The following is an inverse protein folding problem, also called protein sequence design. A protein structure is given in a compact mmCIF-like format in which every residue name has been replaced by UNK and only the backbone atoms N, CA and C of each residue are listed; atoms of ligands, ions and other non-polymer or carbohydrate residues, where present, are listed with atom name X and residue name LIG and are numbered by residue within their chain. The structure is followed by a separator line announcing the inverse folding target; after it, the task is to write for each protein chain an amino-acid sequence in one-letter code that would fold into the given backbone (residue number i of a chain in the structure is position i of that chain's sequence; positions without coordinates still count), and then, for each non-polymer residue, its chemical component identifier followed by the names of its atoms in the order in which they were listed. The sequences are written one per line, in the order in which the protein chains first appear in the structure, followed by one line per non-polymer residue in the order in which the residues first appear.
data_IF_819751214948
#
_entry.id   IF_819751214948
#
_cell.length_a   1.000
_cell.length_b   1.000
_cell.length_c   1.000
_cell.angle_alpha   90.00
_cell.angle_beta   90.00
_cell.angle_gamma   90.00
#
_symmetry.space_group_name_H-M   'P 1'
#
loop_
_entity.id
_entity.type
_entity.pdbx_description
1 polymer ?
#
# COMPACT_ATOMS: atom_id res chain seq x y z
N UNK A 1 26.76 -13.63 -18.27
CA UNK A 1 26.95 -12.64 -19.68
C UNK A 1 25.92 -13.29 -20.45
N UNK A 2 24.84 -12.12 -21.03
CA UNK A 2 25.43 -11.11 -21.86
C UNK A 2 24.06 -9.88 -21.86
N UNK A 3 24.74 -8.65 -21.73
CA UNK A 3 24.55 -7.24 -22.19
C UNK A 3 22.87 -7.46 -22.46
N UNK A 4 22.07 -6.36 -22.59
CA UNK A 4 22.37 -5.38 -22.61
C UNK A 4 21.86 -4.05 -24.05
N UNK A 5 22.17 -3.22 -24.64
CA UNK A 5 21.59 -3.13 -25.97
C UNK A 5 19.97 -2.01 -26.06
N UNK A 6 19.66 -1.17 -25.78
CA UNK A 6 19.43 -0.31 -26.55
C UNK A 6 18.75 -0.32 -28.12
N UNK A 7 17.61 0.02 -27.91
CA UNK A 7 17.36 1.59 -29.04
C UNK A 7 17.28 1.00 -30.08
N UNK A 8 16.31 0.87 -30.73
CA UNK A 8 16.00 0.79 -32.48
C UNK A 8 14.25 1.02 -32.55
N UNK A 9 13.37 2.31 -32.55
CA UNK A 9 13.11 2.64 -33.78
C UNK A 9 11.94 2.48 -33.89
N UNK A 10 11.28 3.66 -34.28
CA UNK A 10 9.81 3.93 -34.50
C UNK A 10 9.44 3.09 -35.95
N UNK A 11 7.95 3.40 -36.79
CA UNK A 11 7.01 3.95 -36.59
C UNK A 11 5.51 3.38 -36.30
N UNK A 12 4.82 3.57 -36.11
CA UNK A 12 3.26 3.57 -36.36
C UNK A 12 1.66 3.68 -35.14
N UNK A 13 1.49 4.59 -34.96
CA UNK A 13 0.01 4.82 -35.27
C UNK A 13 -0.04 6.35 -34.66
N UNK A 14 -0.69 6.86 -35.83
CA UNK A 14 -0.71 8.44 -35.68
C UNK A 14 -2.32 8.17 -35.82
N UNK A 15 -3.28 8.26 -34.72
CA UNK A 15 -4.73 8.27 -34.64
C UNK A 15 -5.19 9.23 -33.23
N UNK A 16 -5.69 10.98 -33.69
CA UNK A 16 -6.17 11.19 -32.96
C UNK A 16 -6.30 11.52 -31.63
N UNK A 17 -5.76 12.78 -31.74
CA UNK A 17 -6.16 14.31 -30.99
C UNK A 17 -4.78 15.37 -31.15
N UNK A 18 -4.73 16.07 -32.12
CA UNK A 18 -4.64 17.36 -32.24
C UNK A 18 -5.50 18.41 -31.68
N UNK A 19 -5.40 19.01 -30.99
CA UNK A 19 -4.86 20.45 -30.83
C UNK A 19 -6.04 21.44 -30.79
N UNK A 20 -6.55 22.30 -30.07
CA UNK A 20 -7.27 23.20 -29.87
C UNK A 20 -6.97 24.18 -28.49
N UNK A 21 -5.88 25.11 -28.30
CA UNK A 21 -5.88 26.58 -27.47
C UNK A 21 -4.89 25.68 -26.37
N UNK A 22 -3.51 26.42 -26.69
CA UNK A 22 -2.34 26.39 -25.86
C UNK A 22 -1.31 26.49 -26.79
N UNK A 23 -1.01 27.95 -27.00
CA UNK A 23 -0.04 28.48 -27.46
C UNK A 23 1.04 28.92 -26.77
N UNK A 24 1.77 27.48 -26.56
CA UNK A 24 3.36 27.89 -26.91
C UNK A 24 4.20 29.36 -26.27
N UNK A 25 5.20 29.17 -26.31
CA UNK A 25 6.06 28.25 -25.45
C UNK A 25 7.31 28.84 -24.09
N UNK A 26 8.01 28.43 -23.12
CA UNK A 26 8.84 28.38 -23.32
C UNK A 26 10.09 27.46 -22.34
N UNK A 27 10.82 26.82 -21.98
CA UNK A 27 11.41 26.31 -21.33
C UNK A 27 12.59 26.89 -21.17
N UNK A 28 12.69 27.70 -20.01
CA UNK A 28 14.05 28.78 -19.93
C UNK A 28 15.08 27.68 -18.98
N UNK A 29 16.04 27.37 -19.52
CA UNK A 29 16.91 26.56 -18.59
C UNK A 29 18.30 27.79 -18.30
N UNK A 30 17.79 27.92 -17.05
CA UNK A 30 18.50 29.06 -16.24
C UNK A 30 19.97 28.18 -15.96
N UNK A 31 20.64 28.33 -16.51
CA UNK A 31 22.03 27.69 -16.21
C UNK A 31 23.34 29.11 -16.23
N UNK A 32 23.80 29.19 -15.00
CA UNK A 32 24.74 30.02 -14.70
C UNK A 32 24.73 31.66 -14.86
N UNK A 33 25.40 32.21 -13.38
CA UNK A 33 25.92 33.52 -13.78
C UNK A 33 24.79 34.97 -13.64
N UNK A 34 25.91 35.95 -13.11
CA UNK A 34 25.32 37.27 -12.57
C UNK A 34 25.61 37.89 -13.57
N UNK A 35 24.65 38.82 -14.24
CA UNK A 35 24.38 40.08 -15.24
C UNK A 35 24.30 39.52 -16.63
N UNK A 36 23.27 39.01 -17.70
CA UNK A 36 22.36 38.85 -18.32
C UNK A 36 21.47 39.40 -18.88
N UNK A 37 20.68 40.79 -18.92
CA UNK A 37 19.49 41.37 -19.31
C UNK A 37 19.16 40.66 -21.04
N UNK A 38 18.06 39.45 -20.64
CA UNK A 38 17.58 39.67 -22.44
C UNK A 38 17.16 40.65 -22.86
N UNK A 39 17.37 41.76 -23.83
CA UNK A 39 16.27 42.22 -24.65
C UNK A 39 15.39 41.61 -25.50
N UNK A 40 14.95 41.82 -25.52
CA UNK A 40 13.22 41.17 -26.56
C UNK A 40 13.05 42.69 -27.29
N UNK A 41 13.63 42.01 -28.99
CA UNK A 41 13.34 42.61 -30.61
C UNK A 41 12.29 42.46 -30.70
N UNK A 42 11.64 43.26 -31.24
CA UNK A 42 10.21 43.26 -31.79
C UNK A 42 9.00 43.73 -30.88
N UNK A 43 8.57 44.75 -31.24
CA UNK A 43 6.77 45.41 -31.12
C UNK A 43 7.17 47.11 -30.97
N UNK A 44 6.47 47.87 -31.61
CA UNK A 44 6.55 49.41 -31.89
C UNK A 44 6.15 49.90 -30.54
N UNK A 45 6.31 51.26 -30.07
CA UNK A 45 6.74 51.80 -28.47
C UNK A 45 5.23 52.70 -28.71
N UNK A 46 4.19 52.05 -27.63
CA UNK A 46 3.87 53.46 -27.19
C UNK A 46 3.88 54.15 -25.80
N UNK A 47 4.86 54.89 -25.33
CA UNK A 47 4.78 55.69 -24.11
C UNK A 47 3.26 56.87 -24.81
N UNK A 48 2.51 57.51 -23.73
CA UNK A 48 2.41 58.01 -22.85
C UNK A 48 1.06 58.15 -21.91
N UNK A 49 1.32 58.11 -20.37
CA UNK A 49 1.02 58.52 -19.60
C UNK A 49 -0.52 59.46 -18.96
N UNK A 50 -1.20 59.22 -18.03
CA UNK A 50 -2.28 59.56 -17.62
C UNK A 50 -2.53 58.96 -16.16
N UNK A 51 -1.82 59.53 -14.96
CA UNK A 51 -2.35 59.70 -13.47
C UNK A 51 -3.32 58.65 -12.96
N UNK A 52 -2.52 58.23 -12.12
CA UNK A 52 -2.96 58.19 -10.69
C UNK A 52 -4.76 57.85 -10.37
N UNK A 53 -4.94 57.03 -9.86
CA UNK A 53 -5.91 57.07 -8.51
C UNK A 53 -5.94 55.29 -7.70
N UNK A 54 -6.07 55.11 -6.58
CA UNK A 54 -6.14 54.38 -6.12
C UNK A 54 -5.34 53.39 -5.80
N UNK A 55 -4.85 52.86 -4.76
CA UNK A 55 -4.77 51.97 -3.64
C UNK A 55 -6.22 52.12 -3.51
N UNK A 56 -6.31 50.72 -3.87
CA UNK A 56 -7.62 49.92 -3.31
C UNK A 56 -6.93 48.35 -3.04
N UNK A 57 -7.16 47.81 -1.36
CA UNK A 57 -6.59 46.34 -0.87
C UNK A 57 -6.73 45.24 -2.13
N UNK A 58 -5.57 44.24 -1.99
CA UNK A 58 -5.67 43.31 -2.48
C UNK A 58 -6.81 42.58 -2.21
N UNK A 59 -7.66 42.51 -3.39
CA UNK A 59 -9.18 41.63 -3.45
C UNK A 59 -8.82 40.70 -2.70
N UNK A 60 -8.52 40.44 -1.67
CA UNK A 60 -8.33 38.77 -0.55
C UNK A 60 -9.99 38.52 -0.88
N UNK A 61 -10.87 38.56 -0.97
CA UNK A 61 -12.07 38.39 -1.64
C UNK A 61 -12.32 37.65 -2.62
N UNK A 62 -11.91 38.11 -3.92
CA UNK A 62 -11.48 37.94 -5.12
C UNK A 62 -11.12 36.01 -5.07
N UNK A 63 -9.75 36.11 -4.28
CA UNK A 63 -9.00 34.72 -4.46
C UNK A 63 -10.21 33.48 -3.60
N UNK A 64 -10.70 33.68 -2.19
CA UNK A 64 -11.45 33.19 -1.87
C UNK A 64 -12.77 32.56 -2.36
N UNK A 65 -13.64 33.82 -3.15
CA UNK A 65 -14.53 33.22 -4.19
C UNK A 65 -14.25 32.32 -5.27
N UNK A 66 -13.16 32.53 -6.29
CA UNK A 66 -12.24 31.91 -7.15
C UNK A 66 -11.77 30.73 -6.73
N UNK A 67 -11.38 30.45 -5.35
CA UNK A 67 -10.88 28.98 -4.75
C UNK A 67 -12.30 28.30 -4.27
N UNK A 68 -13.41 28.81 -4.15
CA UNK A 68 -14.72 28.60 -3.50
C UNK A 68 -15.03 27.08 -4.39
N UNK A 69 -14.91 26.61 -5.42
CA UNK A 69 -15.01 25.52 -6.54
C UNK A 69 -14.38 24.30 -6.44
N UNK A 70 -13.44 25.11 -5.61
CA UNK A 70 -11.88 23.87 -5.58
C UNK A 70 -12.62 23.29 -3.71
N UNK A 71 -13.03 24.13 -3.33
CA UNK A 71 -12.64 23.95 -1.79
C UNK A 71 -14.60 23.18 -1.13
N UNK A 72 -15.36 23.99 -2.58
CA UNK A 72 -16.52 22.86 -2.04
C UNK A 72 -16.21 21.28 -2.80
N UNK A 73 -15.68 21.10 -3.86
CA UNK A 73 -15.13 19.55 -4.30
C UNK A 73 -14.41 18.86 -2.88
N UNK A 74 -13.21 19.60 -2.50
CA UNK A 74 -12.64 19.16 -1.25
C UNK A 74 -13.65 18.84 -0.03
N UNK A 75 -14.44 19.46 0.33
CA UNK A 75 -15.63 19.44 1.27
C UNK A 75 -16.44 18.54 1.14
N UNK A 76 -16.72 18.16 -0.26
CA UNK A 76 -17.81 17.22 -0.54
C UNK A 76 -16.93 15.71 -1.01
N UNK A 77 -15.83 15.64 -0.66
CA UNK A 77 -15.31 14.69 -0.66
C UNK A 77 -15.41 14.17 0.61
N UNK A 78 -14.44 15.15 1.57
CA UNK A 78 -14.41 15.26 2.82
C UNK A 78 -15.73 14.42 3.92
N UNK A 79 -16.59 15.09 3.28
CA UNK A 79 -18.21 14.74 3.97
C UNK A 79 -18.23 13.37 3.50
N UNK A 80 -18.28 13.00 2.38
CA UNK A 80 -18.65 11.56 1.48
C UNK A 80 -18.02 10.84 2.45
N UNK A 81 -15.98 10.91 2.37
CA UNK A 81 -15.82 9.67 3.61
C UNK A 81 -16.31 10.24 4.67
N UNK A 82 -16.38 10.47 5.50
CA UNK A 82 -16.92 10.38 7.00
C UNK A 82 -18.55 10.01 7.16
N UNK A 83 -19.36 10.66 6.26
CA UNK A 83 -20.34 9.95 6.18
C UNK A 83 -20.69 8.61 5.71
N UNK A 84 -19.60 8.17 4.91
CA UNK A 84 -19.45 7.01 4.38
C UNK A 84 -19.00 5.95 5.98
N UNK A 85 -18.32 6.12 6.48
CA UNK A 85 -17.88 6.00 7.69
C UNK A 85 -18.70 5.98 9.15
N UNK A 86 -19.97 7.25 9.12
CA UNK A 86 -21.06 7.07 10.02
C UNK A 86 -21.98 6.05 9.22
N UNK A 87 -22.17 6.42 7.93
CA UNK A 87 -23.51 5.25 7.39
C UNK A 87 -23.06 3.97 7.22
N UNK A 88 -22.21 3.27 7.43
CA UNK A 88 -21.37 2.14 7.19
C UNK A 88 -21.24 1.23 8.42
N UNK A 89 -21.23 2.15 9.92
CA UNK A 89 -21.31 1.78 10.69
C UNK A 89 -19.45 1.36 10.77
N UNK A 90 -18.42 2.46 10.69
CA UNK A 90 -17.15 2.15 10.42
C UNK A 90 -16.61 0.49 10.83
N UNK A 91 -15.81 -0.08 10.09
CA UNK A 91 -15.08 -0.90 9.91
C UNK A 91 -16.25 -2.52 10.83
N UNK A 92 -16.10 -3.44 10.16
CA UNK A 92 -17.73 -4.70 10.81
C UNK A 92 -16.19 -4.81 12.21
N UNK A 93 -16.61 -4.63 12.85
CA UNK A 93 -16.43 -5.01 14.67
C UNK A 93 -15.76 -6.87 14.47
N UNK A 94 -14.75 -6.61 14.35
CA UNK A 94 -13.58 -7.83 14.34
C UNK A 94 -13.35 -8.03 15.71
N UNK A 95 -13.34 -9.27 16.23
CA UNK A 95 -12.43 -9.49 17.54
C UNK A 95 -11.01 -9.27 17.37
N UNK A 96 -10.50 -9.11 18.29
CA UNK A 96 -8.77 -8.90 18.67
C UNK A 96 -8.52 -10.76 18.10
N UNK A 97 -7.09 -10.76 17.48
CA UNK A 97 -6.72 -12.32 17.46
C UNK A 97 -5.63 -12.21 17.70
N UNK A 98 -5.08 -12.72 17.54
CA UNK A 98 -3.19 -13.24 17.48
C UNK A 98 -2.78 -14.51 17.44
N UNK A 99 -1.65 -14.74 16.78
CA UNK A 99 -1.22 -15.91 16.37
C UNK A 99 -0.33 -17.21 17.67
N UNK A 100 -0.17 -16.07 18.72
CA UNK A 100 1.03 -16.63 20.14
C UNK A 100 -0.34 -15.98 21.42
N UNK A 101 -0.18 -17.73 21.66
CA UNK A 101 -0.75 -17.68 23.09
C UNK A 101 -0.08 -16.50 24.05
N UNK A 102 -1.71 -15.99 24.41
CA UNK A 102 -1.36 -14.99 25.62
C UNK A 102 -1.79 -14.59 26.60
N UNK A 103 -2.08 -14.40 27.84
CA UNK A 103 -2.65 -14.51 28.97
C UNK A 103 -4.30 -14.10 28.62
N UNK A 104 -3.91 -13.08 27.61
CA UNK A 104 -5.86 -12.16 27.12
C UNK A 104 -6.11 -13.09 26.20
N UNK A 105 -5.39 -13.80 25.18
CA UNK A 105 -5.69 -14.41 23.99
C UNK A 105 -5.35 -15.95 24.36
N UNK A 106 -6.19 -16.74 25.01
CA UNK A 106 -6.02 -18.16 25.40
C UNK A 106 -7.01 -18.67 24.47
N UNK A 107 -7.70 -18.65 24.06
CA UNK A 107 -8.55 -19.57 23.25
C UNK A 107 -8.06 -20.06 21.92
N UNK A 108 -7.87 -21.17 21.43
CA UNK A 108 -7.47 -21.74 20.48
C UNK A 108 -8.34 -21.86 19.13
N UNK A 109 -8.70 -21.37 18.20
CA UNK A 109 -9.13 -21.47 16.96
C UNK A 109 -8.73 -21.63 15.53
N UNK A 110 -9.06 -22.56 14.89
CA UNK A 110 -8.58 -22.53 13.67
C UNK A 110 -9.43 -22.42 12.52
N UNK A 111 -8.63 -21.17 11.21
CA UNK A 111 -9.48 -21.34 10.14
C UNK A 111 -9.92 -22.63 9.38
N UNK A 112 -11.22 -22.08 8.88
CA UNK A 112 -11.74 -22.86 7.76
C UNK A 112 -10.80 -23.80 7.16
N UNK A 113 -10.57 -22.79 6.25
CA UNK A 113 -10.14 -22.82 4.80
C UNK A 113 -8.52 -23.37 4.87
N UNK A 114 -7.77 -22.50 5.80
CA UNK A 114 -6.78 -23.13 5.70
C UNK A 114 -6.11 -23.94 7.14
N UNK A 115 -6.48 -24.12 7.77
CA UNK A 115 -6.29 -24.59 9.01
C UNK A 115 -5.21 -23.71 9.45
N UNK A 116 -5.36 -22.16 9.17
CA UNK A 116 -4.10 -21.61 10.18
C UNK A 116 -4.92 -21.80 12.17
N UNK A 117 -3.85 -21.72 13.02
CA UNK A 117 -4.23 -21.68 14.47
C UNK A 117 -4.03 -19.84 14.51
N UNK A 118 -5.11 -19.71 15.61
CA UNK A 118 -5.42 -18.53 16.11
C UNK A 118 -5.89 -18.04 16.93
N UNK A 119 -4.91 -17.48 18.17
CA UNK A 119 -6.06 -16.85 19.75
C UNK A 119 -7.03 -16.05 19.93
N UNK A 120 -7.32 -16.31 20.36
CA UNK A 120 -8.71 -14.97 20.87
C UNK A 120 -9.51 -14.76 22.28
N UNK A 121 -9.27 -13.70 22.26
CA UNK A 121 -9.78 -13.21 23.53
C UNK A 121 -11.30 -14.15 24.28
N UNK A 122 -11.39 -14.32 24.95
CA UNK A 122 -12.49 -15.46 25.74
C UNK A 122 -13.62 -14.34 25.95
N UNK A 123 -13.46 -13.28 26.35
CA UNK A 123 -14.72 -12.12 26.75
C UNK A 123 -14.85 -11.77 25.30
N UNK A 124 -13.96 -11.18 24.29
CA UNK A 124 -14.73 -10.73 23.02
C UNK A 124 -15.09 -11.64 22.52
N UNK A 125 -15.02 -13.02 22.07
CA UNK A 125 -15.25 -14.56 21.73
C UNK A 125 -16.94 -14.74 21.87
N UNK A 126 -16.95 -14.74 23.06
CA UNK A 126 -18.42 -15.19 23.75
C UNK A 126 -19.70 -14.07 23.63
N UNK A 127 -19.03 -12.60 23.64
CA UNK A 127 -19.96 -11.18 23.17
C UNK A 127 -20.22 -11.35 21.79
N UNK A 128 -19.34 -11.37 21.20
CA UNK A 128 -19.23 -11.80 19.65
C UNK A 128 -19.99 -12.56 18.82
N UNK A 129 -21.09 -11.87 17.61
CA UNK A 129 -21.78 -12.80 17.20
C UNK A 129 -21.47 -14.06 16.48
N UNK A 130 -19.46 -13.33 15.60
CA UNK A 130 -18.75 -14.37 15.00
C UNK A 130 -18.43 -15.55 15.87
N UNK A 131 -17.76 -15.07 16.93
CA UNK A 131 -17.54 -16.15 17.89
C UNK A 131 -19.18 -17.38 17.95
N UNK A 132 -20.11 -17.01 18.50
CA UNK A 132 -21.29 -17.79 18.82
C UNK A 132 -21.48 -18.65 17.17
N UNK A 133 -20.99 -18.54 16.08
CA UNK A 133 -21.34 -18.92 15.32
C UNK A 133 -20.32 -20.05 15.14
N UNK A 134 -19.04 -19.81 15.45
CA UNK A 134 -17.97 -20.45 15.05
C UNK A 134 -18.31 -21.78 16.09
N UNK A 135 -18.50 -21.35 17.18
CA UNK A 135 -18.94 -22.42 18.69
C UNK A 135 -20.11 -23.37 17.90
N UNK A 136 -21.24 -22.45 16.86
CA UNK A 136 -22.54 -23.45 16.46
C UNK A 136 -21.60 -24.83 15.28
N UNK A 137 -20.89 -23.79 14.87
CA UNK A 137 -20.26 -24.60 13.43
C UNK A 137 -19.29 -26.07 14.24
N UNK A 138 -18.85 -25.82 15.27
CA UNK A 138 -17.71 -26.26 15.96
C UNK A 138 -18.65 -27.48 16.34
N UNK A 139 -20.09 -27.41 17.64
CA UNK A 139 -20.67 -27.78 18.22
C UNK A 139 -21.72 -28.91 17.07
N UNK A 140 -21.72 -28.72 15.93
CA UNK A 140 -22.36 -29.34 14.90
C UNK A 140 -24.16 -29.42 15.59
N UNK A 141 -24.10 -28.00 15.72
CA UNK A 141 -25.91 -27.50 16.27
C UNK A 141 -26.57 -26.94 15.21
N UNK A 142 -27.80 -26.79 15.32
CA UNK A 142 -28.44 -26.23 14.11
C UNK A 142 -27.64 -25.37 12.92
N UNK A 143 -27.91 -25.33 11.63
CA UNK A 143 -27.12 -24.46 10.80
C UNK A 143 -26.99 -22.93 10.96
N UNK A 144 -26.15 -22.52 11.41
CA UNK A 144 -26.00 -20.83 11.15
C UNK A 144 -26.59 -20.43 10.05
N UNK A 145 -27.09 -19.39 10.12
CA UNK A 145 -27.64 -18.32 8.83
C UNK A 145 -26.72 -18.33 7.70
N UNK A 146 -27.00 -18.38 6.37
CA UNK A 146 -26.16 -17.85 5.38
C UNK A 146 -25.08 -16.87 5.45
N UNK A 147 -25.92 -15.47 6.02
CA UNK A 147 -25.21 -14.49 6.48
C UNK A 147 -24.75 -14.23 7.70
N UNK A 148 -24.58 -14.94 8.17
CA UNK A 148 -23.39 -15.17 9.56
C UNK A 148 -22.24 -16.33 9.64
N UNK A 149 -22.30 -17.10 8.30
CA UNK A 149 -21.21 -17.80 7.90
C UNK A 149 -20.49 -17.35 7.01
N UNK A 150 -21.05 -16.28 6.45
CA UNK A 150 -20.58 -15.17 5.78
C UNK A 150 -19.50 -14.36 6.17
N UNK A 151 -19.83 -13.84 7.20
CA UNK A 151 -19.30 -13.09 8.31
C UNK A 151 -18.71 -13.72 8.96
N UNK A 152 -18.61 -15.09 9.05
CA UNK A 152 -17.47 -15.51 9.80
C UNK A 152 -16.42 -16.11 8.62
N UNK A 153 -16.67 -16.51 7.53
CA UNK A 153 -15.57 -16.37 6.12
C UNK A 153 -15.14 -15.30 6.08
N UNK A 154 -15.74 -14.06 6.19
CA UNK A 154 -14.75 -13.21 6.24
C UNK A 154 -13.98 -12.76 7.21
N UNK A 155 -13.97 -12.64 7.91
CA UNK A 155 -13.38 -12.57 9.12
C UNK A 155 -12.16 -13.75 9.20
N UNK A 156 -12.17 -15.30 9.06
CA UNK A 156 -11.29 -15.83 8.56
C UNK A 156 -10.39 -15.23 7.32
N UNK A 157 -10.45 -15.37 6.51
CA UNK A 157 -9.91 -14.51 5.44
C UNK A 157 -9.06 -13.35 5.67
N UNK A 158 -9.20 -12.98 6.43
CA UNK A 158 -8.96 -11.54 6.84
C UNK A 158 -7.79 -12.38 8.14
N UNK A 159 -7.77 -12.93 9.46
CA UNK A 159 -6.83 -13.96 9.77
C UNK A 159 -5.62 -14.47 8.68
N UNK A 160 -6.41 -15.26 7.64
CA UNK A 160 -5.26 -15.86 6.98
C UNK A 160 -4.28 -15.12 5.65
N UNK A 161 -5.33 -13.68 5.76
CA UNK A 161 -4.18 -12.86 5.24
C UNK A 161 -3.42 -12.37 5.87
N UNK A 162 -3.60 -11.86 7.15
CA UNK A 162 -2.77 -10.95 8.20
C UNK A 162 -1.76 -12.40 8.12
N UNK A 163 -1.70 -13.79 8.37
CA UNK A 163 -0.88 -14.92 8.79
C UNK A 163 -0.25 -15.04 7.61
N UNK A 164 -0.65 -14.67 6.22
CA UNK A 164 0.73 -14.58 5.17
C UNK A 164 1.34 -13.45 5.28
N UNK A 165 0.71 -12.51 5.75
CA UNK A 165 1.75 -10.80 5.36
C UNK A 165 2.73 -11.11 6.95
N UNK A 166 2.38 -11.91 8.37
CA UNK A 166 3.33 -11.99 9.43
C UNK A 166 4.34 -13.08 8.87
N UNK A 167 4.10 -14.14 8.10
CA UNK A 167 4.88 -14.92 7.48
C UNK A 167 5.82 -14.70 6.88
N UNK A 168 5.28 -13.35 5.48
CA UNK A 168 5.95 -13.23 4.69
C UNK A 168 7.60 -12.50 5.23
N UNK A 169 6.90 -11.00 6.53
CA UNK A 169 7.81 -10.86 7.16
C UNK A 169 8.91 -11.28 7.93
N UNK A 170 8.23 -12.34 8.93
CA UNK A 170 9.01 -13.47 9.60
C UNK A 170 10.19 -14.14 8.54
N UNK A 171 9.96 -14.44 7.20
CA UNK A 171 10.49 -14.73 6.16
C UNK A 171 11.74 -14.28 5.93
N UNK A 172 11.65 -13.10 5.60
CA UNK A 172 12.26 -12.05 5.12
C UNK A 172 13.32 -11.55 5.67
N UNK A 173 12.74 -11.18 7.42
CA UNK A 173 14.21 -11.30 8.33
C UNK A 173 14.96 -12.29 8.58
N UNK A 174 14.68 -13.80 8.55
CA UNK A 174 15.10 -14.49 8.18
C UNK A 174 16.38 -14.73 7.09
N UNK A 175 15.88 -14.71 6.49
CA UNK A 175 16.59 -14.44 4.88
C UNK A 175 17.46 -13.32 4.80
N UNK A 176 17.82 -12.33 5.25
CA UNK A 176 18.55 -10.76 5.73
C UNK A 176 19.36 -11.22 7.16
N UNK A 177 19.13 -11.90 7.90
CA UNK A 177 19.59 -12.71 9.11
C UNK A 177 20.71 -13.78 8.25
N UNK A 178 20.53 -14.46 7.48
CA UNK A 178 21.00 -15.84 6.10
C UNK A 178 22.26 -14.56 5.34
N UNK A 179 22.24 -13.68 4.80
CA UNK A 179 22.55 -12.93 4.28
C UNK A 179 23.59 -12.16 5.08
N UNK A 180 22.94 -11.47 5.88
CA UNK A 180 24.50 -11.04 7.10
C UNK A 180 25.26 -11.88 7.32
N UNK A 181 24.66 -13.10 7.66
CA UNK A 181 25.86 -14.08 8.31
C UNK A 181 27.25 -14.55 7.11
N UNK A 182 26.31 -14.54 5.73
CA UNK A 182 26.97 -15.15 4.30
C UNK A 182 28.26 -13.91 4.45
N UNK A 183 28.16 -12.60 4.55
CA UNK A 183 28.72 -11.24 4.11
C UNK A 183 29.41 -11.10 5.09
N UNK A 184 29.47 -11.59 6.55
CA UNK A 184 30.41 -11.72 7.60
C UNK A 184 31.24 -12.91 7.11
N UNK A 185 30.59 -13.88 6.04
CA UNK A 185 32.59 -14.95 5.68
C UNK A 185 32.92 -14.82 4.56
N UNK A 186 32.22 -14.29 3.47
CA UNK A 186 32.41 -13.97 2.07
C UNK A 186 33.97 -12.93 2.10
N UNK A 187 33.87 -12.36 2.98
CA UNK A 187 35.44 -11.56 3.24
C UNK A 187 35.21 -10.11 2.43
N UNK A 188 36.52 -9.51 2.32
CA UNK A 188 36.74 -8.43 1.32
C UNK A 188 37.19 -9.02 0.07
N UNK A 189 36.67 -8.62 -0.93
CA UNK A 189 37.13 -8.97 -2.45
C UNK A 189 37.26 -10.64 -2.56
N UNK A 190 36.80 -10.97 -1.66
CA UNK A 190 37.43 -12.55 -1.49
C UNK A 190 38.67 -12.68 -0.86
N UNK A 191 38.91 -12.21 -0.35
CA UNK A 191 40.42 -12.29 0.71
C UNK A 191 40.08 -12.84 2.11
N UNK A 192 40.42 -13.65 2.48
CA UNK A 192 39.89 -14.30 3.84
C UNK A 192 38.77 -14.55 4.14
N UNK A 193 38.02 -14.80 3.06
CA UNK A 193 36.55 -16.04 2.64
C UNK A 193 36.53 -17.39 3.40
N UNK A 194 35.51 -17.50 3.96
CA UNK A 194 35.42 -19.07 4.47
C UNK A 194 34.13 -20.12 3.71
N UNK A 195 34.55 -20.47 2.49
CA UNK A 195 33.87 -20.64 1.49
C UNK A 195 32.71 -21.93 1.95
N UNK A 196 33.31 -22.57 3.03
CA UNK A 196 32.90 -24.01 3.65
C UNK A 196 31.73 -23.56 4.41
N UNK A 197 32.25 -22.39 5.33
CA UNK A 197 30.99 -21.62 6.30
C UNK A 197 29.45 -21.11 5.04
N UNK A 198 30.35 -20.42 4.28
CA UNK A 198 28.94 -19.83 3.58
C UNK A 198 28.25 -20.95 2.54
N UNK A 199 28.99 -22.24 2.56
CA UNK A 199 27.62 -23.33 1.86
C UNK A 199 27.10 -23.65 3.14
N UNK A 200 27.55 -23.67 4.08
CA UNK A 200 26.74 -24.35 5.07
C UNK A 200 25.96 -23.67 5.87
N UNK A 201 25.78 -22.49 6.15
CA UNK A 201 24.77 -21.32 6.11
C UNK A 201 23.49 -21.59 5.12
N UNK A 202 24.34 -21.56 3.49
CA UNK A 202 23.08 -21.77 2.41
C UNK A 202 22.54 -22.86 2.47
N UNK A 203 22.65 -24.10 2.83
CA UNK A 203 22.24 -25.41 2.96
C UNK A 203 21.31 -25.47 4.38
N UNK A 204 21.26 -24.38 5.14
CA UNK A 204 20.12 -24.13 6.70
C UNK A 204 18.88 -24.09 5.57
N UNK A 205 18.38 -24.90 6.33
CA UNK A 205 16.39 -24.42 5.88
C UNK A 205 16.06 -23.59 6.70
N UNK A 206 14.82 -22.34 6.32
CA UNK A 206 13.91 -21.04 6.63
C UNK A 206 12.74 -22.09 6.85
N UNK A 207 12.52 -22.20 8.18
CA UNK A 207 11.10 -22.67 8.54
C UNK A 207 10.16 -21.96 8.13
N UNK A 208 10.33 -20.71 8.42
CA UNK A 208 9.29 -19.56 8.51
C UNK A 208 8.93 -19.50 6.32
N UNK A 209 9.78 -19.20 5.99
CA UNK A 209 9.54 -19.14 4.61
C UNK A 209 9.02 -20.96 3.87
N UNK A 210 9.37 -21.91 4.49
CA UNK A 210 8.95 -22.99 4.37
C UNK A 210 6.98 -23.02 4.54
N UNK A 211 7.03 -22.89 5.81
CA UNK A 211 5.84 -22.62 6.28
C UNK A 211 4.60 -21.47 5.58
N UNK A 212 5.55 -20.54 4.55
CA UNK A 212 4.71 -19.44 3.82
C UNK A 212 4.76 -20.48 1.92
N UNK A 213 5.41 -20.79 2.44
CA UNK A 213 5.46 -21.89 0.34
C UNK A 213 4.59 -22.82 0.52
N UNK A 214 4.12 -23.68 1.70
CA UNK A 214 3.18 -24.37 2.22
C UNK A 214 1.90 -23.99 1.97
N UNK A 215 1.45 -22.73 2.74
CA UNK A 215 0.02 -21.97 2.78
C UNK A 215 -0.25 -21.65 1.45
N UNK A 216 0.72 -21.09 0.47
CA UNK A 216 0.09 -20.64 -1.15
C UNK A 216 0.03 -21.79 -1.41
N UNK A 217 0.71 -23.24 -1.32
CA UNK A 217 0.05 -24.09 -1.63
C UNK A 217 -1.26 -24.64 -1.46
N UNK A 218 -1.46 -24.39 -0.72
CA UNK A 218 -2.92 -25.15 0.21
C UNK A 218 -4.17 -23.97 -1.11
N UNK A 219 -3.42 -23.00 -0.50
CA UNK A 219 -4.61 -21.43 -1.03
C UNK A 219 -5.02 -21.87 -2.87
N UNK A 220 -3.58 -22.09 -3.50
CA UNK A 220 -3.83 -22.79 -4.91
C UNK A 220 -4.61 -24.37 -4.97
N UNK A 221 -4.88 -24.78 -4.29
CA UNK A 221 -5.26 -26.44 -4.26
C UNK A 221 -7.03 -25.71 -3.78
N UNK A 222 -7.42 -25.31 -2.62
CA UNK A 222 -8.76 -24.76 -2.40
C UNK A 222 -9.39 -23.65 -3.48
N UNK A 223 -8.53 -23.20 -4.49
CA UNK A 223 -9.07 -22.36 -5.58
C UNK A 223 -9.40 -23.46 -6.89
N UNK A 224 -9.19 -24.23 -6.89
CA UNK A 224 -9.14 -25.26 -7.71
C UNK A 224 -10.57 -25.81 -7.13
#
# INVERSE_FOLDING_TARGET
MFFGASGFGAPGFSAGFGNGFGGSPVFSASFGGPRIRVQRFGGPPRRAAGQQQAAEGGDTRSIFVQLLPLIALLAISLFSSLLSFVTTGGTPSYPGFRYDASKSFNVEQTTTRLNVPYFVSPSEWTEHPIGKVAEQVKSGAPSPSTSDLSKLRSFETVVERRYEEHLYDLCRNEYEHRERRIEQHKGIFGFGADWAKVKQIQNEKLPNCEKLTALQYQQKTQKR
#
